data_IF_440734138076
#
_entry.id   IF_440734138076
#
_cell.length_a   1.000
_cell.length_b   1.000
_cell.length_c   1.000
_cell.angle_alpha   90.00
_cell.angle_beta   90.00
_cell.angle_gamma   90.00
#
_symmetry.space_group_name_H-M   'P 1'
#
loop_
_entity.id
_entity.type
_entity.pdbx_description
1 polymer ?
#
# COMPACT_ATOMS: atom_id res chain seq x y z
N UNK A 1 3.05 6.92 32.72
CA UNK A 1 4.46 7.10 31.33
C UNK A 1 3.29 7.14 30.13
N UNK A 2 2.92 8.35 30.00
CA UNK A 2 1.68 8.10 28.81
C UNK A 2 3.04 8.16 27.63
N UNK A 3 2.45 6.89 26.76
CA UNK A 3 3.68 6.79 25.62
C UNK A 3 2.68 8.27 24.71
N UNK A 4 3.05 8.93 23.95
CA UNK A 4 2.43 10.05 22.79
C UNK A 4 2.17 9.01 21.63
N UNK A 5 0.68 8.40 21.41
CA UNK A 5 0.13 8.73 20.30
C UNK A 5 0.67 9.16 19.33
N UNK A 6 1.07 8.69 17.98
CA UNK A 6 1.73 9.33 17.15
C UNK A 6 0.58 9.30 16.18
N UNK A 7 0.17 10.71 15.74
CA UNK A 7 -1.03 10.95 15.45
C UNK A 7 -0.78 10.28 13.85
N UNK A 8 -2.09 10.22 13.08
CA UNK A 8 -2.74 10.33 11.93
C UNK A 8 -1.56 9.35 10.70
N UNK A 9 -1.68 8.26 10.31
CA UNK A 9 -0.79 7.04 9.29
C UNK A 9 0.54 6.99 10.40
N UNK A 10 0.78 6.83 11.73
CA UNK A 10 1.62 6.17 12.38
C UNK A 10 1.60 4.40 12.26
N UNK A 11 2.75 3.38 12.51
CA UNK A 11 1.86 1.78 12.77
C UNK A 11 1.19 2.17 14.16
N UNK A 12 0.12 1.21 14.11
CA UNK A 12 -0.95 0.67 15.39
C UNK A 12 0.21 0.21 16.17
N UNK A 13 0.64 0.77 17.17
CA UNK A 13 1.22 -0.30 18.50
C UNK A 13 0.46 0.74 19.46
N UNK A 14 -0.24 -0.47 20.13
CA UNK A 14 -1.49 -0.67 21.15
C UNK A 14 -0.07 -1.44 21.83
N UNK A 15 0.38 -1.04 22.68
CA UNK A 15 1.05 -1.56 24.12
C UNK A 15 0.66 -3.02 24.70
N UNK A 16 1.15 -4.20 24.23
CA UNK A 16 1.27 -5.42 25.74
C UNK A 16 2.32 -5.77 26.15
N UNK A 17 2.40 -5.17 27.32
CA UNK A 17 3.74 -5.58 28.19
C UNK A 17 3.08 -7.07 29.04
N UNK A 18 3.60 -8.21 28.85
CA UNK A 18 3.28 -9.13 29.47
C UNK A 18 4.25 -8.94 30.80
N UNK A 19 3.09 -8.15 32.02
CA UNK A 19 3.55 -8.27 33.24
C UNK A 19 2.87 -7.50 33.92
N UNK A 20 2.51 -8.08 35.55
CA UNK A 20 1.38 -7.42 36.23
C UNK A 20 1.89 -5.69 36.46
N UNK A 21 0.05 -5.34 35.91
CA UNK A 21 -0.27 -3.75 36.49
C UNK A 21 -1.79 -3.66 35.72
N UNK A 22 -2.03 -2.24 36.54
CA UNK A 22 -3.96 -1.83 35.82
C UNK A 22 -4.01 -1.75 34.82
N UNK A 23 -2.92 -2.41 34.01
CA UNK A 23 -3.23 -1.61 32.26
C UNK A 23 -3.60 -3.06 31.29
N UNK A 24 -4.27 -3.88 31.68
CA UNK A 24 -4.44 -5.36 30.73
C UNK A 24 -5.79 -5.39 30.40
N UNK A 25 -5.77 -4.74 28.66
CA UNK A 25 -6.89 -4.64 27.82
C UNK A 25 -7.42 -3.27 27.49
N UNK A 26 -6.68 -2.52 28.11
CA UNK A 26 -6.81 -0.94 27.27
C UNK A 26 -6.77 -1.04 26.27
N UNK A 27 -7.52 -0.17 25.20
CA UNK A 27 -7.32 0.09 24.09
C UNK A 27 -7.42 1.46 23.75
N UNK A 28 -6.48 1.78 23.11
CA UNK A 28 -6.23 3.74 22.96
C UNK A 28 -6.12 3.65 21.29
N UNK A 29 -7.29 4.71 20.83
CA UNK A 29 -7.42 5.19 19.54
C UNK A 29 -6.78 6.29 19.18
N UNK A 30 -6.18 6.50 18.31
CA UNK A 30 -5.73 8.08 17.86
C UNK A 30 -6.57 8.89 17.41
N UNK A 31 -6.64 10.34 18.36
CA UNK A 31 -8.15 11.01 18.00
C UNK A 31 -7.17 11.83 17.12
N UNK A 32 -6.32 11.80 16.39
CA UNK A 32 -5.85 12.40 14.98
C UNK A 32 -6.25 11.76 13.87
N UNK A 33 -6.81 10.54 13.61
CA UNK A 33 -7.58 9.36 12.89
C UNK A 33 -8.97 10.41 12.36
N UNK A 34 -9.09 10.16 11.27
CA UNK A 34 -10.76 10.72 10.80
C UNK A 34 -11.90 9.21 10.64
N UNK A 35 -12.07 9.04 11.86
CA UNK A 35 -12.80 7.83 12.28
C UNK A 35 -14.18 8.62 11.35
N UNK A 36 -14.53 7.19 11.04
CA UNK A 36 -16.15 6.89 10.37
C UNK A 36 -17.02 6.19 11.26
N UNK A 37 -17.94 6.47 11.36
CA UNK A 37 -19.15 4.96 11.86
C UNK A 37 -20.24 4.70 10.80
N UNK A 38 -20.57 3.68 9.90
CA UNK A 38 -20.91 2.96 9.16
C UNK A 38 -21.26 4.17 8.05
N UNK A 39 -20.19 4.70 7.48
CA UNK A 39 -20.08 5.10 6.21
C UNK A 39 -19.43 4.27 5.20
N UNK A 40 -20.13 4.18 3.83
CA UNK A 40 -19.89 3.36 2.51
C UNK A 40 -18.81 4.00 2.36
N UNK A 41 -18.01 5.13 2.64
CA UNK A 41 -16.65 5.63 1.99
C UNK A 41 -15.57 5.06 2.26
N UNK A 42 -15.09 4.74 1.40
CA UNK A 42 -13.19 3.79 1.90
C UNK A 42 -12.34 5.02 2.25
N UNK A 43 -12.79 6.18 2.50
CA UNK A 43 -11.57 7.40 2.57
C UNK A 43 -11.57 7.42 3.78
N UNK A 44 -12.41 6.82 5.49
CA UNK A 44 -12.44 7.15 6.32
C UNK A 44 -11.83 6.04 7.02
N UNK A 45 -11.25 6.07 8.46
CA UNK A 45 -11.24 5.02 9.34
C UNK A 45 -12.34 4.57 10.06
N UNK A 46 -13.00 2.89 9.64
CA UNK A 46 -13.72 2.22 9.84
C UNK A 46 -13.85 2.31 11.58
N UNK A 47 -14.27 3.05 12.83
CA UNK A 47 -13.93 2.80 13.94
C UNK A 47 -14.27 1.49 14.64
N UNK A 48 -15.16 1.30 14.15
CA UNK A 48 -15.98 -0.29 14.38
C UNK A 48 -15.40 -1.38 13.99
N UNK A 49 -14.41 -1.54 12.45
CA UNK A 49 -13.33 -1.98 12.17
C UNK A 49 -12.29 -2.42 13.13
N UNK A 50 -11.94 -1.02 13.57
CA UNK A 50 -10.76 -1.05 14.05
C UNK A 50 -10.54 -1.49 15.43
N UNK A 51 -11.86 -1.21 16.19
CA UNK A 51 -12.21 -1.37 17.35
C UNK A 51 -12.44 -3.29 17.82
N UNK A 52 -13.07 -3.98 17.08
CA UNK A 52 -12.89 -5.04 16.98
C UNK A 52 -11.86 -5.88 16.42
N UNK A 53 -10.48 -5.06 15.81
CA UNK A 53 -9.22 -5.63 15.74
C UNK A 53 -8.64 -5.41 17.34
N UNK A 54 -8.88 -4.18 17.92
CA UNK A 54 -8.00 -4.03 18.61
C UNK A 54 -8.20 -4.74 20.34
N UNK A 55 -9.87 -4.95 20.39
CA UNK A 55 -10.31 -5.88 21.17
C UNK A 55 -9.83 -7.32 20.99
N UNK A 56 -9.29 -7.60 20.18
CA UNK A 56 -9.40 -9.17 19.85
C UNK A 56 -7.97 -9.11 21.03
N UNK A 57 -7.21 -7.98 20.82
CA UNK A 57 -5.86 -7.79 20.89
C UNK A 57 -6.42 -7.73 22.91
N UNK A 58 -7.06 -6.94 22.95
CA UNK A 58 -7.25 -7.02 24.37
C UNK A 58 -8.18 -8.12 25.12
N UNK A 59 -8.52 -9.27 24.42
CA UNK A 59 -8.75 -10.63 24.84
C UNK A 59 -7.79 -11.46 24.39
N UNK A 60 -6.61 -10.76 24.08
CA UNK A 60 -5.52 -12.62 24.04
C UNK A 60 -5.28 -12.66 22.23
N UNK A 61 -6.20 -12.38 21.55
CA UNK A 61 -5.47 -12.27 20.32
C UNK A 61 -4.56 -11.90 19.49
N UNK A 62 -3.85 -12.98 18.81
CA UNK A 62 -2.55 -12.24 18.10
C UNK A 62 -2.54 -12.17 16.55
N UNK A 63 -1.93 -11.62 15.96
CA UNK A 63 -2.02 -10.75 14.62
C UNK A 63 -1.94 -12.28 14.00
N UNK A 64 -2.37 -12.64 12.98
CA UNK A 64 -2.55 -13.24 11.69
C UNK A 64 -2.27 -13.19 10.61
N UNK A 65 -1.61 -13.64 9.66
CA UNK A 65 -1.57 -13.68 8.03
C UNK A 65 -3.00 -14.19 6.86
N UNK A 66 -4.07 -14.41 7.84
CA UNK A 66 -5.36 -15.03 7.06
C UNK A 66 -5.72 -14.20 6.61
N UNK A 67 -6.21 -14.16 5.28
CA UNK A 67 -6.74 -12.58 4.65
C UNK A 67 -7.73 -12.02 4.82
N UNK A 68 -9.28 -12.75 5.85
CA UNK A 68 -10.03 -12.64 5.65
C UNK A 68 -10.64 -12.11 7.37
N UNK A 69 -9.10 -12.37 7.99
CA UNK A 69 -9.75 -12.23 9.38
C UNK A 69 -9.43 -10.88 9.94
N UNK A 70 -10.50 -10.31 11.13
CA UNK A 70 -10.06 -9.14 11.33
C UNK A 70 -8.80 -8.85 12.32
N UNK A 71 -8.07 -9.59 13.07
CA UNK A 71 -6.86 -9.81 13.44
C UNK A 71 -5.96 -9.44 12.36
N UNK A 72 -6.18 -9.35 11.05
CA UNK A 72 -4.59 -9.41 10.15
C UNK A 72 -4.13 -7.45 11.29
N UNK A 73 -2.87 -7.81 10.59
CA UNK A 73 -2.28 -6.59 11.24
C UNK A 73 -2.25 -5.43 10.34
N UNK A 74 -2.72 -5.47 9.31
CA UNK A 74 -3.63 -3.96 8.57
C UNK A 74 -4.55 -3.86 8.32
N UNK A 75 -4.80 -2.60 8.38
CA UNK A 75 -6.74 -2.14 8.52
C UNK A 75 -7.17 -2.67 6.66
N UNK A 76 -8.51 -3.18 7.01
CA UNK A 76 -8.85 -3.88 5.50
C UNK A 76 -10.11 -2.75 4.60
N UNK A 77 -10.49 -1.76 5.68
CA UNK A 77 -11.34 -1.07 4.94
C UNK A 77 -12.71 -1.50 6.10
N UNK A 78 -13.56 -0.64 5.78
CA UNK A 78 -15.02 -1.09 6.98
C UNK A 78 -15.79 -2.23 6.58
N UNK A 79 -16.27 -3.10 7.56
CA UNK A 79 -16.75 -4.10 7.56
C UNK A 79 -18.07 -4.18 7.46
N UNK A 80 -18.75 -3.12 7.10
CA UNK A 80 -20.19 -3.03 6.43
C UNK A 80 -21.15 -2.75 8.39
N UNK A 81 -21.94 -3.27 7.95
CA UNK A 81 -23.24 -2.46 8.68
C UNK A 81 -22.84 -3.13 10.26
N UNK A 82 -22.51 -2.68 11.56
CA UNK A 82 -22.59 -3.56 12.88
C UNK A 82 -22.84 -4.01 13.35
N UNK A 83 -24.64 -4.17 13.03
CA UNK A 83 -25.57 -5.03 13.31
C UNK A 83 -25.56 -6.43 13.07
N UNK A 84 -24.97 -6.44 11.04
CA UNK A 84 -25.05 -7.60 10.71
C UNK A 84 -23.58 -7.97 10.20
N UNK A 85 -22.74 -7.46 11.65
CA UNK A 85 -21.64 -8.02 11.11
C UNK A 85 -21.24 -9.29 12.30
N UNK A 86 -20.51 -10.17 11.38
CA UNK A 86 -20.39 -11.54 11.87
C UNK A 86 -18.94 -11.89 11.80
N UNK A 87 -18.15 -12.64 12.56
CA UNK A 87 -16.93 -12.25 13.41
C UNK A 87 -16.38 -13.76 11.55
N UNK A 88 -15.24 -13.52 11.33
CA UNK A 88 -15.07 -14.42 10.50
C UNK A 88 -14.47 -15.63 11.25
N UNK A 89 -14.93 -17.12 10.45
CA UNK A 89 -14.71 -18.72 11.20
C UNK A 89 -13.48 -18.29 11.89
N UNK A 90 -12.37 -18.41 10.93
CA UNK A 90 -10.96 -18.36 11.69
C UNK A 90 -10.74 -17.49 12.78
N UNK A 91 -11.01 -16.36 13.07
CA UNK A 91 -11.12 -15.59 14.52
C UNK A 91 -12.24 -15.81 15.46
N UNK A 92 -13.27 -16.75 15.13
CA UNK A 92 -14.32 -17.18 15.91
C UNK A 92 -13.59 -18.42 16.91
N UNK A 93 -13.13 -19.24 15.91
CA UNK A 93 -11.59 -20.60 16.31
C UNK A 93 -10.99 -19.68 17.35
N UNK A 94 -10.47 -19.08 16.87
CA UNK A 94 -9.16 -18.67 17.83
C UNK A 94 -9.86 -18.06 19.35
N UNK A 95 -10.97 -17.38 19.65
CA UNK A 95 -11.72 -16.86 20.34
C UNK A 95 -12.00 -17.87 21.68
N UNK A 96 -12.68 -19.23 20.64
CA UNK A 96 -13.11 -20.59 21.28
C UNK A 96 -11.38 -21.44 21.99
N UNK A 97 -10.67 -21.41 21.08
CA UNK A 97 -9.51 -21.82 21.64
C UNK A 97 -8.71 -21.45 22.81
N UNK A 98 -9.41 -20.12 23.17
CA UNK A 98 -8.46 -18.81 24.36
C UNK A 98 -9.65 -19.48 25.51
N UNK A 99 -11.09 -19.14 25.36
CA UNK A 99 -12.13 -19.14 26.36
C UNK A 99 -13.06 -20.22 25.88
N UNK A 100 -13.35 -21.35 25.07
CA UNK A 100 -13.87 -22.67 25.09
C UNK A 100 -15.36 -21.81 24.33
N UNK A 101 -16.45 -22.93 24.21
CA UNK A 101 -17.06 -23.04 23.58
C UNK A 101 -18.73 -22.39 24.74
N UNK A 102 -19.35 -21.32 24.12
CA UNK A 102 -20.52 -20.62 25.27
C UNK A 102 -21.36 -22.09 25.90
N UNK A 103 -21.34 -23.00 25.25
CA UNK A 103 -22.06 -24.16 25.96
C UNK A 103 -21.51 -25.03 26.80
N UNK A 104 -19.54 -24.75 26.78
CA UNK A 104 -19.31 -25.86 27.89
C UNK A 104 -18.27 -24.96 28.65
N UNK A 105 -19.06 -23.71 28.85
CA UNK A 105 -18.54 -22.51 30.24
C UNK A 105 -19.66 -22.82 31.43
N UNK A 106 -19.65 -23.16 32.36
CA UNK A 106 -20.34 -23.72 33.67
C UNK A 106 -20.22 -22.19 34.18
N UNK A 107 -20.96 -21.28 34.17
CA UNK A 107 -21.16 -20.61 35.22
C UNK A 107 -20.80 -20.50 36.35
N UNK A 108 -19.73 -20.64 36.59
CA UNK A 108 -19.42 -20.26 38.44
C UNK A 108 -19.96 -18.85 38.82
N UNK A 109 -20.75 -18.42 39.74
CA UNK A 109 -21.04 -17.53 40.56
C UNK A 109 -21.86 -15.97 39.90
N UNK A 110 -23.73 -16.37 40.00
CA UNK A 110 -24.82 -15.73 39.56
C UNK A 110 -24.57 -15.41 41.03
N UNK A 111 -24.58 -13.76 41.40
CA UNK A 111 -25.15 -13.25 42.33
C UNK A 111 -27.13 -13.09 42.05
N UNK A 112 -27.61 -13.82 42.70
CA UNK A 112 -28.77 -13.76 42.05
C UNK A 112 -29.87 -12.14 42.11
N UNK A 113 -30.17 -11.78 41.44
CA UNK A 113 -31.36 -10.76 41.03
C UNK A 113 -32.34 -10.79 39.52
N UNK A 114 -33.01 -11.50 39.15
CA UNK A 114 -33.55 -11.50 37.71
C UNK A 114 -34.16 -10.22 38.35
N UNK A 115 -34.30 -9.04 38.06
CA UNK A 115 -35.71 -7.87 37.47
C UNK A 115 -35.00 -6.68 36.52
N UNK A 116 -34.29 -6.87 35.87
CA UNK A 116 -34.18 -5.79 35.08
C UNK A 116 -33.92 -6.12 33.09
N UNK A 117 -34.63 -6.63 32.46
CA UNK A 117 -34.24 -6.25 31.05
C UNK A 117 -33.55 -4.96 31.06
N UNK A 118 -32.55 -5.03 30.28
CA UNK A 118 -31.45 -4.48 29.83
C UNK A 118 -31.89 -4.01 29.15
N UNK A 119 -32.64 -3.19 27.91
CA UNK A 119 -32.85 -2.93 26.63
C UNK A 119 -31.48 -2.70 25.89
N UNK A 120 -31.24 -3.15 25.04
CA UNK A 120 -30.21 -3.23 24.00
C UNK A 120 -30.03 -1.39 24.30
N UNK A 121 -28.59 -0.62 24.43
CA UNK A 121 -28.55 0.87 24.80
C UNK A 121 -29.24 1.70 23.15
N UNK A 122 -30.32 1.99 23.30
CA UNK A 122 -30.57 3.17 21.99
C UNK A 122 -29.40 4.04 21.31
N UNK A 123 -28.67 3.46 20.66
CA UNK A 123 -27.58 4.29 20.13
C UNK A 123 -28.72 5.53 19.47
N UNK A 124 -28.32 6.65 20.10
CA UNK A 124 -29.04 8.07 19.39
C UNK A 124 -28.22 8.25 17.69
N UNK A 125 -29.51 7.90 17.04
CA UNK A 125 -29.17 8.51 15.67
C UNK A 125 -28.53 10.04 15.76
N UNK A 126 -27.18 9.76 14.50
CA UNK A 126 -26.66 10.86 14.51
C UNK A 126 -27.26 12.36 13.81
N UNK A 127 -27.03 13.50 14.67
CA UNK A 127 -27.70 14.74 13.64
C UNK A 127 -27.33 14.36 12.13
N UNK A 128 -28.30 14.42 11.87
CA UNK A 128 -27.95 14.55 9.98
C UNK A 128 -27.79 16.08 9.67
N UNK A 129 -26.47 16.54 10.47
CA UNK A 129 -26.04 17.62 10.01
C UNK A 129 -24.95 17.93 10.70
N UNK A 130 -24.12 17.08 10.33
CA UNK A 130 -22.82 16.82 10.78
C UNK A 130 -22.69 17.65 9.01
N UNK A 131 -22.15 18.86 9.05
CA UNK A 131 -21.56 19.51 7.95
C UNK A 131 -20.04 18.78 7.89
N UNK A 132 -20.24 18.29 6.73
CA UNK A 132 -18.88 17.58 6.21
C UNK A 132 -17.79 18.62 6.78
N UNK A 133 -17.30 18.11 8.02
CA UNK A 133 -15.93 19.15 7.90
C UNK A 133 -14.78 18.63 6.91
N UNK A 134 -14.59 20.20 6.07
CA UNK A 134 -13.96 20.07 4.62
C UNK A 134 -12.89 18.80 4.94
N UNK A 135 -13.18 17.70 3.83
CA UNK A 135 -12.37 16.71 4.02
C UNK A 135 -10.67 16.99 3.59
N UNK A 136 -9.70 16.80 4.71
CA UNK A 136 -8.52 17.53 4.18
C UNK A 136 -8.00 17.24 2.69
N UNK A 137 -8.86 18.19 1.77
CA UNK A 137 -8.52 18.07 0.15
C UNK A 137 -6.84 17.91 -0.32
N UNK A 138 -6.02 18.22 0.38
CA UNK A 138 -4.39 18.36 0.37
C UNK A 138 -3.68 17.20 0.45
N UNK A 139 -4.35 15.86 0.65
CA UNK A 139 -3.55 14.47 0.57
C UNK A 139 -3.78 13.80 -0.34
N UNK A 140 -2.52 13.55 -1.23
CA UNK A 140 -2.52 12.58 -2.34
C UNK A 140 -3.18 11.60 -2.35
N UNK A 141 -3.58 11.35 -3.68
CA UNK A 141 -4.53 9.69 -3.94
C UNK A 141 -3.39 8.91 -4.11
N UNK A 142 -3.24 7.33 -3.65
CA UNK A 142 -2.16 6.41 -3.45
C UNK A 142 -2.36 5.86 -4.95
N UNK A 143 -3.56 5.82 -5.34
CA UNK A 143 -3.96 5.05 -6.90
C UNK A 143 -3.89 5.49 -8.17
N UNK A 144 -3.69 7.27 -7.86
CA UNK A 144 -4.02 8.18 -9.27
C UNK A 144 -2.22 8.61 -9.33
N UNK A 145 -1.55 8.63 -8.10
CA UNK A 145 -0.55 9.84 -8.05
C UNK A 145 0.57 9.03 -8.62
N UNK A 146 1.36 9.29 -8.85
CA UNK A 146 3.22 9.29 -9.65
C UNK A 146 3.68 9.87 -7.95
N UNK A 147 4.67 9.07 -7.86
CA UNK A 147 5.66 9.55 -6.38
C UNK A 147 7.27 10.20 -6.72
N UNK A 148 7.47 11.11 -6.19
CA UNK A 148 8.81 11.74 -6.35
C UNK A 148 9.74 10.73 -5.54
N UNK A 149 10.05 9.45 -5.07
CA UNK A 149 11.29 9.16 -4.66
C UNK A 149 10.34 7.46 -3.78
N UNK A 150 10.93 6.79 -4.25
CA UNK A 150 10.50 5.60 -3.65
C UNK A 150 11.94 4.44 -3.30
N UNK A 151 11.82 4.13 -1.91
CA UNK A 151 12.91 3.70 -1.14
C UNK A 151 12.48 2.45 -0.48
N UNK A 152 13.56 1.47 -0.26
CA UNK A 152 13.86 0.36 0.76
C UNK A 152 14.62 0.72 2.14
N UNK A 153 14.24 0.61 2.91
CA UNK A 153 14.39 1.47 4.27
C UNK A 153 13.72 -0.51 5.57
N UNK A 154 15.09 -0.62 5.89
CA UNK A 154 15.08 -2.01 6.83
C UNK A 154 14.32 -2.88 6.24
N UNK A 155 13.88 -2.90 4.98
CA UNK A 155 13.30 -4.32 3.99
C UNK A 155 11.72 -3.63 3.63
N UNK A 156 11.18 -2.87 4.51
CA UNK A 156 9.76 -1.88 3.87
C UNK A 156 10.39 -1.20 3.07
N UNK A 157 9.23 -1.02 2.02
CA UNK A 157 9.24 0.16 0.95
C UNK A 157 8.19 1.28 1.81
N UNK A 158 8.73 2.39 0.98
CA UNK A 158 8.23 3.78 1.28
C UNK A 158 8.08 4.31 -0.21
N UNK A 159 7.18 5.28 -0.47
CA UNK A 159 6.60 5.78 -1.58
C UNK A 159 6.73 7.29 -1.07
N UNK A 160 7.00 8.07 -1.46
CA UNK A 160 7.00 9.39 -0.87
C UNK A 160 6.30 10.30 -2.28
N UNK A 161 5.49 11.62 -1.70
CA UNK A 161 4.53 12.23 -2.80
C UNK A 161 4.41 13.35 -1.82
N UNK A 162 4.69 14.44 -2.41
CA UNK A 162 5.08 15.42 -1.54
C UNK A 162 5.45 15.77 -0.39
N UNK A 163 4.98 16.13 0.96
CA UNK A 163 5.14 16.07 2.30
C UNK A 163 4.38 15.15 2.91
N UNK A 164 4.21 13.52 2.15
CA UNK A 164 3.39 12.20 2.74
C UNK A 164 4.00 11.11 1.86
N UNK A 165 4.06 9.86 2.45
CA UNK A 165 4.84 8.97 2.10
C UNK A 165 3.12 7.58 2.66
N UNK A 166 3.47 6.63 1.66
CA UNK A 166 2.73 5.52 2.42
C UNK A 166 4.42 4.29 2.20
N UNK A 167 3.86 3.41 3.51
CA UNK A 167 4.89 2.34 3.40
C UNK A 167 4.30 0.90 3.65
N UNK A 168 5.28 0.21 3.23
CA UNK A 168 4.87 -1.33 3.06
C UNK A 168 5.42 -2.12 3.47
N UNK A 169 4.78 -2.89 4.11
CA UNK A 169 5.81 -4.17 4.88
C UNK A 169 7.02 -5.22 3.76
N UNK A 170 7.82 -6.15 4.24
CA UNK A 170 8.37 -6.70 3.32
C UNK A 170 8.07 -7.82 2.76
N UNK A 171 6.60 -8.12 3.35
CA UNK A 171 5.57 -9.12 1.87
C UNK A 171 4.44 -8.32 1.42
N UNK A 172 4.88 -6.78 1.28
CA UNK A 172 4.11 -5.84 0.32
C UNK A 172 2.95 -5.57 0.88
N UNK A 173 2.76 -5.73 2.12
CA UNK A 173 1.98 -5.27 2.50
C UNK A 173 1.34 -3.87 3.01
N UNK A 174 0.54 -3.03 2.29
CA UNK A 174 0.47 -1.55 2.55
C UNK A 174 -0.12 -1.54 4.55
N UNK A 175 0.97 -0.86 4.96
CA UNK A 175 0.66 -0.62 6.77
C UNK A 175 -0.68 0.69 6.73
N UNK A 176 -1.14 1.51 5.61
CA UNK A 176 -1.93 2.62 5.61
C UNK A 176 -2.81 2.90 4.60
N UNK A 177 -3.97 2.76 4.26
CA UNK A 177 -4.55 2.99 3.03
C UNK A 177 -4.14 4.50 2.85
N UNK A 178 -4.14 5.44 3.83
CA UNK A 178 -3.86 7.44 4.26
C UNK A 178 -2.29 7.38 4.17
N UNK A 179 -1.94 8.44 3.50
CA UNK A 179 -0.64 9.16 3.55
C UNK A 179 -0.36 9.24 4.89
N UNK A 180 0.96 8.72 5.25
CA UNK A 180 1.65 9.76 6.66
C UNK A 180 2.25 10.58 6.20
N UNK A 181 2.59 11.20 6.96
CA UNK A 181 3.15 12.97 7.02
C UNK A 181 4.76 12.35 7.34
N UNK A 182 5.13 12.82 5.90
CA UNK A 182 7.57 13.31 6.50
C UNK A 182 7.45 13.37 7.93
N UNK A 183 7.09 14.71 7.81
CA UNK A 183 7.78 15.33 8.92
C UNK A 183 7.80 14.49 10.49
N UNK A 184 6.43 14.20 10.60
CA UNK A 184 5.86 13.83 11.82
C UNK A 184 6.40 12.24 12.04
N UNK A 185 7.36 11.17 11.17
CA UNK A 185 7.73 10.44 11.07
C UNK A 185 9.02 10.72 11.13
N UNK A 186 10.03 11.64 9.92
CA UNK A 186 11.00 11.75 10.07
C UNK A 186 11.66 13.11 10.76
N UNK A 187 11.94 12.91 11.97
CA UNK A 187 12.66 14.39 12.73
C UNK A 187 13.72 14.99 12.40
N UNK A 188 13.62 16.54 11.82
CA UNK A 188 14.64 17.14 11.83
C UNK A 188 14.81 17.42 10.38
N UNK A 189 14.00 16.41 9.33
CA UNK A 189 14.02 17.64 7.75
C UNK A 189 13.07 19.12 8.01
N UNK A 190 13.37 20.04 7.38
CA UNK A 190 12.77 21.16 7.02
C UNK A 190 11.30 21.24 7.08
N UNK A 191 10.44 21.96 8.35
CA UNK A 191 8.77 21.96 8.03
C UNK A 191 8.00 22.34 6.63
N UNK A 192 8.65 22.68 5.59
CA UNK A 192 8.56 23.65 4.67
C UNK A 192 8.54 22.67 3.63
N UNK A 193 9.16 21.10 3.73
CA UNK A 193 9.33 20.52 2.76
C UNK A 193 8.44 20.22 1.93
N UNK A 194 8.70 20.54 0.61
CA UNK A 194 7.20 20.21 -0.23
C UNK A 194 7.93 18.99 -0.78
N UNK A 195 8.65 18.23 -1.33
CA UNK A 195 9.11 17.03 -1.66
C UNK A 195 10.68 16.74 -1.21
N UNK A 196 10.63 14.90 -1.67
CA UNK A 196 12.01 14.60 -1.86
C UNK A 196 12.27 14.19 -3.08
N UNK A 197 13.34 13.96 -3.38
CA UNK A 197 13.84 13.72 -4.57
C UNK A 197 14.75 12.22 -5.04
N UNK A 198 15.05 11.78 -4.03
CA UNK A 198 15.97 10.51 -3.67
C UNK A 198 15.71 9.93 -2.17
N UNK A 199 15.69 8.70 -2.22
CA UNK A 199 16.09 8.28 -0.58
C UNK A 199 16.75 7.00 -0.69
N UNK A 200 17.81 7.13 0.20
CA UNK A 200 18.03 5.65 -0.01
C UNK A 200 18.91 5.00 1.07
N UNK A 201 19.11 3.77 1.53
CA UNK A 201 19.31 3.42 2.77
C UNK A 201 21.18 2.27 2.56
N UNK A 202 22.19 3.37 3.04
CA UNK A 202 23.59 2.71 2.76
C UNK A 202 24.11 1.28 3.39
N UNK A 203 24.68 0.79 2.32
CA UNK A 203 25.01 -0.40 3.00
C UNK A 203 25.96 0.12 3.41
N UNK A 204 26.38 -1.01 4.91
CA UNK A 204 27.56 -1.33 6.06
C UNK A 204 26.67 -0.61 7.30
N UNK A 205 26.44 0.80 7.16
CA UNK A 205 25.67 1.87 8.68
C UNK A 205 24.08 1.53 8.62
N UNK A 206 23.23 1.06 8.21
CA UNK A 206 21.99 1.21 7.43
C UNK A 206 21.96 2.12 8.00
N UNK A 207 21.96 3.73 7.71
CA UNK A 207 21.92 5.32 7.73
C UNK A 207 20.97 5.29 6.74
N UNK A 208 20.35 5.80 6.94
CA UNK A 208 18.90 6.41 5.38
C UNK A 208 19.71 7.84 4.89
N UNK A 209 19.61 7.82 4.07
CA UNK A 209 19.99 9.19 3.41
C UNK A 209 18.87 10.06 2.23
N UNK A 210 18.62 11.53 2.88
CA UNK A 210 17.32 11.82 1.73
C UNK A 210 17.69 12.94 1.32
N UNK A 211 17.80 13.14 0.08
CA UNK A 211 18.31 14.26 -0.99
C UNK A 211 17.14 15.31 -1.49
N UNK A 212 17.77 16.50 -1.52
CA UNK A 212 16.07 17.26 -1.82
C UNK A 212 17.51 18.52 -2.25
N UNK A 213 17.29 18.80 -3.59
CA UNK A 213 18.26 19.77 -4.11
C UNK A 213 19.33 19.42 -4.38
N UNK A 214 20.25 20.54 -3.98
CA UNK A 214 21.67 20.39 -3.61
C UNK A 214 22.27 19.48 -2.57
N UNK A 215 21.39 19.41 -1.25
CA UNK A 215 21.55 18.89 -0.30
C UNK A 215 20.98 17.35 0.29
N UNK A 216 21.67 16.75 0.72
CA UNK A 216 21.20 15.65 1.87
C UNK A 216 21.26 15.86 3.47
N UNK A 217 20.37 14.86 4.00
CA UNK A 217 20.83 14.69 5.05
C UNK A 217 20.67 13.45 5.41
N UNK A 218 21.45 12.53 6.65
CA UNK A 218 21.86 11.54 7.10
C UNK A 218 20.82 10.72 7.89
N UNK A 219 20.05 9.90 8.48
CA UNK A 219 19.27 9.74 9.48
C UNK A 219 19.95 8.66 9.95
N UNK A 220 19.53 8.81 11.48
CA UNK A 220 19.75 7.14 12.23
C UNK A 220 18.73 6.85 12.72
N UNK A 221 17.94 5.88 12.61
CA UNK A 221 16.62 5.60 13.12
C UNK A 221 15.80 6.61 12.26
N UNK A 222 14.73 7.45 12.96
CA UNK A 222 13.47 8.37 12.89
C UNK A 222 14.10 9.44 13.00
N UNK A 223 15.64 9.98 13.17
CA UNK A 223 16.19 11.29 13.69
C UNK A 223 17.18 11.80 12.66
N UNK A 224 16.97 12.85 12.62
CA UNK A 224 18.29 13.22 11.37
C UNK A 224 19.64 13.02 12.32
N UNK A 225 21.09 13.28 11.64
CA UNK A 225 22.34 12.98 12.12
C UNK A 225 22.51 14.55 12.52
N UNK A 226 23.63 14.98 13.60
CA UNK A 226 24.35 16.25 13.71
C UNK A 226 25.24 16.31 12.56
N UNK A 227 25.02 17.80 11.95
CA UNK A 227 26.25 18.00 10.91
C UNK A 227 25.19 18.16 9.45
N UNK A 228 24.17 17.90 9.63
CA UNK A 228 23.37 17.71 8.36
C UNK A 228 21.89 19.13 8.36
N UNK A 229 22.05 19.36 7.39
CA UNK A 229 22.21 18.85 5.42
C UNK A 229 23.66 19.71 5.22
N UNK A 230 24.15 18.36 4.41
CA UNK A 230 24.97 18.97 3.87
C UNK A 230 24.70 18.94 2.47
N UNK A 231 25.81 19.47 1.17
CA UNK A 231 26.42 19.84 0.00
C UNK A 231 26.74 17.71 -0.34
N UNK A 232 25.55 18.02 -1.82
CA UNK A 232 26.01 16.65 -2.40
C UNK A 232 27.11 16.74 -3.32
N UNK A 233 28.09 17.92 -3.25
CA UNK A 233 29.17 17.75 -3.53
C UNK A 233 30.21 16.97 -2.89
N UNK A 234 29.63 16.54 -1.80
CA UNK A 234 30.47 15.60 -1.24
C UNK A 234 30.37 13.70 -1.64
N UNK A 235 29.79 13.53 -1.96
CA UNK A 235 29.51 12.54 -2.94
C UNK A 235 30.36 12.91 -4.07
N UNK A 236 30.94 14.07 -4.91
CA UNK A 236 31.31 13.96 -6.27
C UNK A 236 30.73 13.92 -7.06
N UNK A 237 29.38 14.39 -7.08
CA UNK A 237 28.08 14.70 -8.12
C UNK A 237 28.24 16.05 -8.48
N UNK A 238 27.87 16.05 -9.68
CA UNK A 238 28.13 17.37 -10.17
C UNK A 238 26.86 18.32 -9.25
N UNK A 239 27.16 20.01 -9.73
CA UNK A 239 26.59 20.87 -8.75
C UNK A 239 24.84 20.57 -9.06
N UNK A 240 24.05 19.66 -9.24
CA UNK A 240 22.96 19.33 -10.02
C UNK A 240 22.27 18.51 -9.70
N UNK A 241 20.57 18.60 -9.42
CA UNK A 241 19.86 17.62 -8.76
C UNK A 241 19.81 16.36 -9.09
N UNK A 242 20.04 15.57 -8.23
CA UNK A 242 19.68 14.00 -9.02
C UNK A 242 18.19 13.40 -9.17
N UNK A 243 18.30 12.58 -10.60
CA UNK A 243 16.67 12.41 -10.40
C UNK A 243 16.29 10.76 -9.50
N UNK A 244 17.54 9.97 -9.21
CA UNK A 244 17.45 8.84 -8.69
C UNK A 244 18.50 8.34 -8.07
N UNK A 245 18.50 7.84 -6.62
CA UNK A 245 19.32 6.90 -5.75
C UNK A 245 19.00 5.76 -5.81
N UNK A 246 19.91 4.68 -5.84
CA UNK A 246 19.99 3.44 -4.96
C UNK A 246 20.91 2.29 -4.92
N UNK A 247 21.02 1.73 -4.40
CA UNK A 247 21.70 0.33 -3.90
C UNK A 247 21.84 -0.63 -4.90
N UNK A 248 22.59 -1.41 -5.77
CA UNK A 248 22.34 -2.48 -6.46
C UNK A 248 22.92 -3.65 -5.76
N UNK A 249 22.08 -4.55 -5.57
CA UNK A 249 22.72 -5.73 -4.96
C UNK A 249 23.93 -6.64 -5.26
N UNK A 250 24.23 -6.31 -6.73
CA UNK A 250 24.95 -7.57 -7.33
C UNK A 250 26.71 -6.66 -6.96
N UNK A 251 26.90 -5.61 -6.83
CA UNK A 251 27.97 -5.17 -5.82
C UNK A 251 27.77 -4.03 -5.05
N UNK A 252 26.39 -3.61 -4.30
CA UNK A 252 26.71 -3.44 -2.98
C UNK A 252 27.08 -1.89 -3.17
N UNK A 253 27.28 -0.97 -4.31
CA UNK A 253 27.17 0.49 -4.74
C UNK A 253 26.04 0.56 -5.01
N UNK A 254 26.32 2.49 -4.50
CA UNK A 254 25.38 3.39 -4.60
C UNK A 254 24.86 3.88 -6.36
N UNK A 255 24.24 3.79 -6.93
CA UNK A 255 23.83 4.30 -8.14
C UNK A 255 23.16 5.64 -8.26
N UNK A 256 23.35 6.72 -8.61
CA UNK A 256 22.98 8.03 -8.92
C UNK A 256 22.56 8.73 -10.58
N UNK A 257 21.10 8.57 -10.69
CA UNK A 257 20.96 8.96 -11.69
C UNK A 257 20.51 10.51 -12.15
N UNK A 258 21.24 10.87 -13.32
CA UNK A 258 20.75 12.05 -14.18
C UNK A 258 20.40 12.27 -15.64
N UNK A 259 19.09 12.19 -15.87
CA UNK A 259 19.10 12.37 -17.07
C UNK A 259 19.10 11.01 -17.77
N UNK A 260 20.31 11.32 -18.17
CA UNK A 260 20.85 9.18 -19.40
C UNK A 260 21.96 9.09 -18.83
N UNK A 261 22.38 9.78 -17.99
CA UNK A 261 23.78 9.39 -17.25
C UNK A 261 23.78 8.70 -15.54
N UNK A 262 24.51 8.43 -15.17
CA UNK A 262 24.63 7.43 -14.33
C UNK A 262 25.73 7.62 -13.81
N UNK A 263 25.95 7.99 -11.96
CA UNK A 263 26.96 7.19 -11.36
C UNK A 263 27.11 6.07 -10.55
N UNK A 264 28.13 5.39 -10.07
CA UNK A 264 28.44 4.70 -9.75
C UNK A 264 29.72 4.84 -8.17
N UNK A 265 28.74 4.53 -6.78
CA UNK A 265 29.67 5.64 -6.19
C UNK A 265 29.96 4.68 -4.85
N UNK A 266 30.95 4.38 -4.22
CA UNK A 266 31.22 3.06 -2.60
C UNK A 266 31.23 4.21 -1.95
N UNK A 267 30.07 3.23 -1.00
CA UNK A 267 30.08 4.05 0.19
C UNK A 267 31.04 3.90 1.05
N UNK A 268 31.81 2.60 1.48
CA UNK A 268 32.98 1.47 2.10
C UNK A 268 33.93 2.99 2.04
N UNK A 269 34.29 3.30 0.67
CA UNK A 269 35.47 4.32 0.24
C UNK A 269 35.09 5.81 0.48
N UNK A 270 33.62 5.82 0.31
CA UNK A 270 33.56 7.30 -0.07
C UNK A 270 33.45 8.03 -1.12
N UNK A 271 33.53 7.54 -1.75
CA UNK A 271 34.25 8.13 -3.19
C UNK A 271 33.34 7.39 -4.21
N UNK A 272 33.62 8.16 -5.51
CA UNK A 272 33.07 7.75 -6.89
C UNK A 272 34.03 6.91 -7.43
N UNK A 273 33.59 5.83 -8.05
CA UNK A 273 34.58 5.21 -9.10
C UNK A 273 35.09 5.53 -10.36
N UNK A 274 35.81 5.16 -10.23
CA UNK A 274 36.68 5.76 -11.73
C UNK A 274 36.26 5.46 -13.15
N UNK A 275 35.98 6.40 -13.84
CA UNK A 275 35.36 6.41 -15.17
C UNK A 275 33.38 6.23 -15.59
N UNK A 276 33.10 7.11 -14.55
CA UNK A 276 31.93 7.53 -14.46
C UNK A 276 31.97 9.12 -14.36
N UNK A 277 30.99 9.94 -14.89
CA UNK A 277 29.65 9.02 -14.99
C UNK A 277 29.63 7.94 -16.42
N UNK A 278 28.74 7.03 -16.75
CA UNK A 278 28.26 6.31 -17.98
C UNK A 278 26.69 6.53 -18.37
N UNK A 279 26.57 6.24 -19.83
CA UNK A 279 25.27 6.23 -20.22
C UNK A 279 24.07 5.56 -20.02
N UNK A 280 23.04 5.56 -19.38
CA UNK A 280 21.92 4.76 -18.87
C UNK A 280 21.03 4.08 -19.94
N UNK A 281 21.84 4.07 -20.74
CA UNK A 281 21.31 3.30 -22.17
C UNK A 281 21.62 1.92 -22.32
N UNK A 282 22.67 1.71 -21.25
CA UNK A 282 23.72 0.37 -20.62
C UNK A 282 22.41 -0.32 -19.88
N UNK A 283 21.19 0.13 -19.35
CA UNK A 283 20.05 -0.60 -18.59
C UNK A 283 19.15 -0.85 -19.86
N UNK A 284 18.94 -1.93 -20.18
CA UNK A 284 18.52 -2.25 -21.06
C UNK A 284 16.93 -2.24 -20.91
N UNK A 285 15.84 -1.76 -21.67
CA UNK A 285 14.25 -2.07 -21.64
C UNK A 285 13.72 -1.06 -20.59
N UNK A 286 14.72 -0.45 -19.91
CA UNK A 286 14.34 0.61 -19.00
C UNK A 286 14.37 2.10 -19.69
N UNK A 287 12.96 2.96 -19.49
CA UNK A 287 12.87 3.71 -20.13
C UNK A 287 14.25 5.18 -19.58
N UNK A 288 14.09 6.30 -20.03
CA UNK A 288 14.97 7.35 -20.18
C UNK A 288 14.51 8.35 -18.73
N UNK A 289 15.71 8.22 -17.79
CA UNK A 289 14.93 9.78 -16.64
C UNK A 289 14.18 8.24 -15.98
N UNK A 290 14.63 7.97 -14.61
CA UNK A 290 13.89 7.09 -13.68
C UNK A 290 13.55 8.40 -12.75
N UNK A 291 12.50 7.66 -12.58
CA UNK A 291 12.04 8.55 -10.66
C UNK A 291 12.80 7.81 -9.78
N UNK A 292 12.74 6.80 -9.51
CA UNK A 292 14.19 5.89 -8.50
C UNK A 292 13.73 4.56 -8.52
N UNK A 293 14.71 3.70 -8.05
CA UNK A 293 14.84 2.18 -7.80
C UNK A 293 14.75 2.13 -6.37
N UNK A 294 14.38 0.75 -6.35
CA UNK A 294 14.48 -0.26 -5.11
C UNK A 294 14.48 -1.36 -5.47
N UNK A 295 15.91 -2.23 -4.47
CA UNK A 295 15.96 -3.26 -3.88
C UNK A 295 14.69 -4.29 -3.34
N UNK A 296 14.61 -5.60 -3.75
CA UNK A 296 13.43 -6.03 -2.45
C UNK A 296 14.06 -7.27 -2.41
N UNK A 297 13.17 -7.49 -1.09
CA UNK A 297 13.46 -9.27 -1.18
C UNK A 297 13.37 -10.34 -1.92
N UNK A 298 13.16 -10.54 -3.15
CA UNK A 298 13.08 -11.27 -4.08
C UNK A 298 14.46 -11.13 -4.68
N UNK A 299 15.25 -10.55 -4.24
CA UNK A 299 16.86 -10.39 -5.08
C UNK A 299 16.81 -9.45 -6.27
N UNK A 300 15.60 -8.84 -6.74
CA UNK A 300 15.43 -8.08 -7.73
C UNK A 300 15.97 -6.77 -7.69
N UNK A 301 15.78 -5.77 -8.20
CA UNK A 301 15.80 -4.28 -8.79
C UNK A 301 14.81 -4.06 -9.10
N UNK A 302 13.53 -2.98 -8.93
CA UNK A 302 12.54 -2.29 -9.32
C UNK A 302 12.84 -0.98 -9.37
N UNK A 303 12.68 -0.32 -10.87
CA UNK A 303 12.57 0.47 -11.46
C UNK A 303 11.17 1.79 -11.72
N UNK A 304 11.23 2.52 -10.86
CA UNK A 304 10.09 3.58 -11.51
C UNK A 304 9.92 4.45 -12.01
N UNK A 305 9.34 5.02 -12.71
CA UNK A 305 8.56 6.02 -13.48
C UNK A 305 7.11 6.49 -13.93
N UNK A 306 6.60 7.44 -13.52
CA UNK A 306 5.27 8.07 -13.83
C UNK A 306 4.54 6.93 -12.44
N UNK A 307 3.82 6.16 -12.64
CA UNK A 307 2.59 5.32 -12.64
C UNK A 307 3.09 4.11 -12.38
N UNK A 308 4.05 3.79 -13.48
CA UNK A 308 4.42 2.49 -14.27
C UNK A 308 6.35 1.87 -13.17
N UNK A 309 5.96 0.31 -13.27
CA UNK A 309 7.93 -0.08 -12.73
C UNK A 309 8.43 -1.09 -13.80
N UNK A 310 9.38 -1.12 -13.52
CA UNK A 310 10.14 -2.37 -14.00
C UNK A 310 10.87 -3.15 -13.93
N UNK A 311 11.16 -4.40 -13.82
CA UNK A 311 11.82 -5.70 -12.97
C UNK A 311 12.94 -5.87 -13.16
N UNK A 312 14.11 -5.80 -12.69
CA UNK A 312 15.41 -6.53 -13.06
C UNK A 312 15.81 -7.40 -12.20
N UNK A 313 15.89 -8.84 -12.49
CA UNK A 313 15.73 -9.89 -12.04
C UNK A 313 17.17 -10.26 -11.34
N UNK A 314 18.75 -10.00 -12.26
CA UNK A 314 19.45 -9.67 -11.65
C UNK A 314 20.80 -9.53 -12.78
N UNK A 315 21.92 -9.58 -12.26
CA UNK A 315 23.14 -9.14 -13.14
C UNK A 315 23.29 -8.42 -14.43
N UNK A 316 22.29 -8.53 -15.34
CA UNK A 316 22.36 -8.50 -16.55
C UNK A 316 21.64 -6.94 -17.24
N UNK A 317 21.67 -5.94 -16.15
CA UNK A 317 21.35 -4.89 -16.86
C UNK A 317 20.03 -4.48 -17.32
N UNK A 318 19.22 -5.61 -17.30
CA UNK A 318 18.17 -5.72 -18.12
C UNK A 318 16.87 -5.88 -17.92
N UNK A 319 15.59 -5.49 -18.36
CA UNK A 319 14.62 -5.46 -17.62
C UNK A 319 13.54 -6.61 -18.34
N UNK A 320 13.06 -7.61 -17.24
CA UNK A 320 12.40 -8.40 -17.67
C UNK A 320 11.12 -8.47 -18.67
N UNK A 321 11.34 -9.06 -19.99
CA UNK A 321 9.72 -9.03 -20.34
C UNK A 321 8.41 -9.12 -19.44
N UNK A 322 7.54 -8.70 -19.88
CA UNK A 322 6.51 -8.40 -19.57
C UNK A 322 5.98 -6.81 -18.58
N UNK A 323 7.27 -6.28 -18.38
CA UNK A 323 7.08 -4.72 -17.99
C UNK A 323 6.85 -3.80 -19.02
N UNK A 324 6.60 -2.54 -18.94
CA UNK A 324 6.39 -1.80 -17.23
C UNK A 324 4.59 -3.05 -16.68
N UNK A 325 4.64 -2.69 -15.64
CA UNK A 325 3.50 -3.37 -14.85
C UNK A 325 2.81 -2.08 -13.73
N UNK A 326 1.63 -1.62 -13.52
CA UNK A 326 1.18 -0.43 -12.34
C UNK A 326 1.64 -0.57 -11.12
N UNK A 327 2.17 0.20 -10.58
CA UNK A 327 2.74 0.73 -9.28
C UNK A 327 1.16 0.88 -8.50
N UNK A 328 0.07 1.46 -8.84
CA UNK A 328 -1.06 1.15 -7.76
C UNK A 328 -2.04 0.16 -7.88
N UNK A 329 -1.82 -1.25 -8.84
CA UNK A 329 -2.28 -2.24 -8.59
C UNK A 329 -1.14 -3.10 -7.55
N UNK A 330 -0.15 -3.04 -8.27
CA UNK A 330 0.65 -4.57 -7.66
C UNK A 330 1.73 -4.19 -6.47
N UNK A 331 1.60 -2.65 -5.74
CA UNK A 331 2.02 -2.14 -4.27
C UNK A 331 1.08 -1.49 -3.65
N UNK A 332 0.17 -1.12 -4.34
CA UNK A 332 -0.41 -0.10 -3.56
C UNK A 332 -2.05 -0.73 -3.39
N UNK A 333 -2.24 -2.24 -3.51
CA UNK A 333 -3.59 -2.44 -3.61
C UNK A 333 -4.98 -1.64 -4.06
N UNK A 334 -4.36 -1.00 -4.92
CA UNK A 334 -5.60 -0.38 -5.55
C UNK A 334 -6.59 -1.99 -6.89
N UNK A 335 -7.91 -1.05 -6.99
CA UNK A 335 -8.16 -1.98 -7.93
C UNK A 335 -8.35 -1.26 -9.21
N UNK A 336 -8.45 -1.86 -10.62
CA UNK A 336 -8.35 -1.41 -12.05
C UNK A 336 -9.35 -0.27 -12.12
N UNK A 337 -10.30 0.09 -10.95
CA UNK A 337 -10.90 1.27 -11.60
C UNK A 337 -10.42 2.47 -10.69
N UNK A 338 -10.05 2.15 -9.92
CA UNK A 338 -9.14 3.33 -8.87
C UNK A 338 -7.73 3.71 -9.89
N UNK A 339 -7.02 2.75 -10.56
CA UNK A 339 -6.10 2.88 -10.85
C UNK A 339 -6.25 3.68 -12.22
N UNK A 340 -7.27 3.42 -12.63
CA UNK A 340 -7.63 4.30 -14.49
C UNK A 340 -8.24 5.58 -14.25
N UNK A 341 -8.26 6.01 -12.78
CA UNK A 341 -9.31 7.27 -12.73
C UNK A 341 -8.13 8.92 -12.98
N UNK A 342 -8.84 9.80 -13.44
CA UNK A 342 -7.81 10.74 -13.77
C UNK A 342 -7.58 11.64 -12.63
N UNK A 343 -5.50 12.24 -12.97
CA UNK A 343 -5.12 12.58 -11.42
C UNK A 343 -5.94 13.97 -11.13
N UNK A 344 -6.19 13.96 -9.66
CA UNK A 344 -6.73 15.06 -8.91
C UNK A 344 -6.42 16.63 -9.57
N UNK A 345 -4.70 16.43 -9.39
CA UNK A 345 -3.98 17.88 -10.02
C UNK A 345 -4.99 18.43 -10.99
N UNK A 346 -5.26 17.63 -12.17
CA UNK A 346 -5.92 17.92 -13.60
C UNK A 346 -6.82 18.87 -13.24
N UNK A 347 -7.80 18.41 -12.42
CA UNK A 347 -9.46 19.09 -11.83
C UNK A 347 -9.08 20.58 -11.10
N UNK A 348 -7.57 20.86 -10.55
CA UNK A 348 -7.52 21.83 -10.27
C UNK A 348 -7.33 23.15 -11.43
N UNK A 349 -6.83 22.59 -12.64
CA UNK A 349 -6.41 23.74 -13.85
C UNK A 349 -7.54 23.39 -14.78
N UNK A 350 -9.10 23.53 -14.55
CA UNK A 350 -10.57 23.82 -15.51
C UNK A 350 -10.98 24.69 -14.32
N UNK A 351 -11.04 25.44 -13.74
CA UNK A 351 -11.42 26.25 -12.83
C UNK A 351 -11.33 27.35 -13.34
N UNK A 352 -11.11 27.99 -14.36
CA UNK A 352 -11.34 30.00 -14.44
C UNK A 352 -11.84 29.98 -15.51
N UNK A 353 -13.43 29.86 -16.27
CA UNK A 353 -13.73 30.45 -17.36
C UNK A 353 -15.33 30.20 -16.71
N UNK A 354 -16.12 31.48 -16.83
CA UNK A 354 -17.62 31.92 -16.48
C UNK A 354 -18.43 31.15 -17.36
N UNK A 355 -19.66 31.02 -16.12
CA UNK A 355 -21.19 30.93 -16.44
C UNK A 355 -21.41 30.93 -17.66
N UNK A 356 -21.63 29.94 -18.42
CA UNK A 356 -23.08 29.98 -19.40
C UNK A 356 -24.19 28.85 -18.77
N UNK A 357 -25.39 28.95 -18.00
CA UNK A 357 -26.14 28.37 -17.66
C UNK A 357 -27.13 27.99 -18.83
N UNK A 358 -27.37 26.57 -19.04
CA UNK A 358 -29.00 26.32 -19.51
C UNK A 358 -29.36 24.79 -19.27
N UNK A 359 -30.15 24.84 -19.19
CA UNK A 359 -30.79 23.93 -18.09
C UNK A 359 -31.26 22.63 -18.89
N UNK A 360 -31.17 21.23 -18.13
CA UNK A 360 -31.85 20.38 -18.94
C UNK A 360 -31.64 18.71 -18.41
N UNK A 361 -32.62 18.34 -17.54
CA UNK A 361 -32.90 17.32 -16.87
C UNK A 361 -33.62 16.54 -17.84
N UNK A 362 -33.22 15.67 -18.10
CA UNK A 362 -33.56 14.19 -18.79
C UNK A 362 -33.08 12.90 -17.90
N UNK A 363 -34.08 12.98 -17.29
CA UNK A 363 -34.56 11.55 -16.01
C UNK A 363 -34.12 10.01 -17.07
N UNK A 364 -33.92 9.31 -17.22
CA UNK A 364 -33.87 7.86 -17.89
C UNK A 364 -34.46 6.99 -16.97
N UNK A 365 -35.78 7.01 -16.81
CA UNK A 365 -36.50 5.68 -15.97
C UNK A 365 -36.27 4.77 -16.55
N UNK A 366 -35.67 3.24 -15.62
CA UNK A 366 -36.11 1.59 -16.29
C UNK A 366 -37.33 1.26 -16.74
N UNK A 367 -37.84 0.46 -17.41
CA UNK A 367 -38.88 -0.45 -17.58
C UNK A 367 -38.84 -1.75 -18.41
N UNK A 368 -38.11 -2.69 -17.85
CA UNK A 368 -38.53 -4.08 -18.41
C UNK A 368 -39.81 -4.61 -18.88
N UNK A 369 -40.31 -4.88 -20.14
CA UNK A 369 -41.30 -6.00 -20.00
C UNK A 369 -41.56 -6.49 -21.64
N UNK A 370 -41.39 -7.64 -21.78
CA UNK A 370 -41.88 -9.32 -22.45
C UNK A 370 -42.77 -8.60 -23.91
N UNK A 371 -41.96 -9.77 -24.46
CA UNK A 371 -42.79 -10.81 -25.66
C UNK A 371 -42.91 -10.82 -26.59
N UNK A 372 -43.11 -11.83 -27.62
CA UNK A 372 -42.83 -12.19 -29.02
C UNK A 372 -44.18 -12.75 -29.16
N UNK A 373 -44.72 -13.16 -31.11
CA UNK A 373 -43.99 -13.91 -31.48
C UNK A 373 -44.86 -13.83 -33.07
N UNK A 374 -44.27 -15.08 -34.12
CA UNK A 374 -44.44 -15.50 -35.06
C UNK A 374 -43.35 -15.29 -36.37
N UNK A 375 -43.04 -15.94 -37.29
CA UNK A 375 -43.19 -17.30 -37.21
C UNK A 375 -43.25 -17.97 -38.80
N UNK A 376 -42.22 -18.56 -39.47
CA UNK A 376 -42.28 -18.94 -40.69
C UNK A 376 -41.30 -20.11 -40.59
N UNK A 377 -41.47 -21.14 -41.28
CA UNK A 377 -40.42 -22.74 -41.34
C UNK A 377 -40.78 -22.61 -42.67
N UNK A 378 -40.29 -23.80 -43.43
CA UNK A 378 -39.67 -25.14 -43.69
C UNK A 378 -38.77 -26.03 -43.50
N UNK A 379 -38.70 -27.26 -43.59
CA UNK A 379 -37.57 -27.88 -43.87
C UNK A 379 -37.21 -29.18 -45.47
N UNK A 380 -36.92 -30.21 -45.30
CA UNK A 380 -36.28 -30.78 -44.76
C UNK A 380 -34.41 -31.63 -45.40
N UNK A 381 -33.17 -32.43 -44.64
CA UNK A 381 -32.63 -33.50 -44.22
C UNK A 381 -32.42 -34.63 -46.03
N UNK A 382 -31.18 -35.07 -46.02
CA UNK A 382 -30.88 -36.14 -45.16
C UNK A 382 -29.47 -37.16 -44.72
N UNK A 383 -28.88 -38.00 -43.91
CA UNK A 383 -27.91 -38.58 -43.34
C UNK A 383 -27.13 -39.55 -44.32
N UNK A 384 -25.79 -39.69 -44.18
CA UNK A 384 -25.24 -41.01 -44.30
C UNK A 384 -24.06 -41.00 -43.35
N UNK A 385 -23.75 -41.72 -42.05
CA UNK A 385 -23.00 -43.13 -42.22
C UNK A 385 -21.47 -43.07 -42.51
N UNK A 386 -20.42 -43.86 -41.30
CA UNK A 386 -19.49 -44.41 -41.02
C UNK A 386 -19.44 -45.69 -42.12
N UNK A 387 -18.16 -46.41 -42.54
CA UNK A 387 -17.08 -46.83 -41.25
C UNK A 387 -15.59 -47.03 -42.13
N UNK A 388 -14.93 -47.05 -41.10
CA UNK A 388 -13.35 -48.39 -40.88
C UNK A 388 -12.75 -48.27 -41.92
N UNK A 389 -10.99 -48.66 -41.74
CA UNK A 389 -10.48 -49.77 -40.95
C UNK A 389 -8.90 -49.55 -41.40
N UNK A 390 -8.42 -49.72 -39.93
CA UNK A 390 -6.66 -50.31 -40.03
C UNK A 390 -5.38 -50.28 -40.78
N UNK A 391 -4.01 -49.60 -40.34
CA UNK A 391 -3.42 -50.72 -39.92
C UNK A 391 -2.18 -50.47 -38.63
N UNK A 392 -1.68 -51.30 -37.86
CA UNK A 392 -0.98 -51.24 -37.64
C UNK A 392 0.78 -51.58 -38.07
N UNK A 393 1.67 -51.02 -37.66
CA UNK A 393 3.34 -51.77 -37.42
C UNK A 393 3.96 -50.88 -38.09
N UNK A 394 5.04 -50.75 -36.72
CA UNK A 394 6.15 -51.35 -36.72
C UNK A 394 6.94 -50.78 -35.41
N UNK A 395 7.70 -51.87 -34.73
CA UNK A 395 8.13 -51.23 -33.69
C UNK A 395 9.87 -52.11 -33.76
N UNK A 396 11.15 -51.48 -33.74
CA UNK A 396 12.28 -52.16 -33.52
C UNK A 396 12.99 -51.38 -32.59
N UNK A 397 13.58 -51.43 -31.93
CA UNK A 397 14.31 -51.69 -30.93
C UNK A 397 16.33 -51.96 -31.13
N UNK A 398 17.31 -50.91 -30.43
CA UNK A 398 18.54 -51.73 -30.81
C UNK A 398 19.27 -50.49 -30.23
N UNK A 399 19.71 -49.70 -29.05
CA UNK A 399 20.93 -50.05 -28.81
C UNK A 399 22.42 -49.88 -28.94
N UNK A 400 22.57 -49.51 -28.02
CA UNK A 400 24.40 -49.66 -27.43
C UNK A 400 24.96 -48.03 -28.61
N UNK A 401 25.59 -47.38 -27.94
CA UNK A 401 26.99 -47.63 -26.74
C UNK A 401 26.45 -45.61 -25.90
#
# INVERSE_FOLDING_TARGET
MDTPLMGQGAPWHTHFSPGRGSQLGDTHFDDDEAWTFRSPDTHGMDLFAVAVHEFGHAIGLVHTSAIESIMRPYYQGPVGDPLKYDLPYEDKVRVWQLYGVRDSVSHTNRPDNPSQTAEPPVLLDLPENRSTLLLTQDAPDRCTSHFDAVAQIRGEAFFFKGKYFWRLTREKHLVSLRPAQIHRFWKGLPQNLDSVDAVYERPGDHKIVFFKGLKYWVFKDNNVEEGYPRSISDFGLPLEVIDAAFVWLHNEKTYFFKDNLYWRYDDHLRRMDLGYPKDSSLWKGLPPQLDDAIRWSDGSSYFFKGKEYWRVPSSDMEAEAGYPRSIAKDWLLCTEMQADSPDTETRLNVQHQPDHAENGFEVCSCTSDSASPLGVHPSPSPLWLLPSLWTLSLALRSELL
#
